data_IF_203684270324
#
_entry.id   IF_203684270324
#
_cell.length_a   1.000
_cell.length_b   1.000
_cell.length_c   1.000
_cell.angle_alpha   90.00
_cell.angle_beta   90.00
_cell.angle_gamma   90.00
#
_symmetry.space_group_name_H-M   'P 1'
#
loop_
_entity.id
_entity.type
_entity.pdbx_description
1 polymer ?
#
# COMPACT_ATOMS: atom_id res chain seq x y z
N UNK A 1 14.13 -2.33 -30.15
CA UNK A 1 13.96 -2.41 -31.30
C UNK A 1 15.00 -1.13 -32.60
N UNK A 2 14.47 0.06 -31.94
CA UNK A 2 14.31 0.92 -32.35
C UNK A 2 15.97 1.70 -32.33
N UNK A 3 17.28 0.56 -31.59
CA UNK A 3 18.18 1.68 -31.44
C UNK A 3 18.19 2.53 -30.15
N UNK A 4 17.93 2.99 -29.57
CA UNK A 4 17.41 3.84 -28.47
C UNK A 4 18.22 3.31 -27.26
N UNK A 5 19.29 4.13 -26.81
CA UNK A 5 20.00 3.53 -25.31
C UNK A 5 19.81 4.38 -24.75
N UNK A 6 18.94 5.67 -24.42
CA UNK A 6 18.63 6.55 -23.83
C UNK A 6 17.54 7.03 -23.51
N UNK A 7 16.58 7.31 -22.40
CA UNK A 7 15.36 7.56 -22.59
C UNK A 7 15.35 8.80 -21.37
N UNK A 8 14.74 10.08 -21.81
CA UNK A 8 14.74 11.29 -21.13
C UNK A 8 13.11 10.68 -20.47
N UNK A 9 12.79 10.58 -19.09
CA UNK A 9 11.44 10.40 -18.01
C UNK A 9 11.94 11.64 -17.34
N UNK A 10 10.52 11.43 -16.43
CA UNK A 10 10.28 12.45 -15.12
C UNK A 10 10.23 11.09 -14.15
N UNK A 11 10.15 11.50 -12.67
CA UNK A 11 9.37 10.76 -11.60
C UNK A 11 8.09 11.31 -11.47
N UNK A 12 7.05 10.12 -11.39
CA UNK A 12 6.04 10.73 -11.71
C UNK A 12 5.27 10.77 -13.04
N UNK A 13 5.88 11.17 -13.42
CA UNK A 13 5.84 11.58 -15.39
C UNK A 13 5.43 12.65 -15.12
N UNK A 14 5.95 13.94 -14.39
CA UNK A 14 5.63 15.22 -14.21
C UNK A 14 6.33 15.64 -15.07
N UNK A 15 5.38 16.82 -15.79
CA UNK A 15 5.59 17.23 -16.99
C UNK A 15 4.85 19.00 -17.51
N UNK A 16 4.75 19.66 -18.39
CA UNK A 16 3.99 20.59 -18.93
C UNK A 16 2.96 19.56 -19.74
N UNK A 17 1.49 20.40 -19.77
CA UNK A 17 0.76 19.36 -20.14
C UNK A 17 0.33 17.91 -19.99
N UNK A 18 0.54 17.14 -20.60
CA UNK A 18 0.03 15.74 -20.43
C UNK A 18 0.80 14.97 -19.60
N UNK A 19 2.49 15.69 -19.36
CA UNK A 19 3.48 15.07 -18.64
C UNK A 19 4.35 14.17 -19.80
N UNK A 20 5.37 13.94 -19.10
CA UNK A 20 6.27 13.20 -19.45
C UNK A 20 6.29 11.55 -19.40
N UNK A 21 7.16 10.91 -20.19
CA UNK A 21 7.38 9.17 -19.67
C UNK A 21 7.63 9.39 -18.17
N UNK A 22 6.88 8.68 -17.35
CA UNK A 22 7.25 7.81 -15.77
C UNK A 22 8.26 7.29 -15.76
N UNK A 23 9.39 7.87 -15.02
CA UNK A 23 10.28 7.03 -14.89
C UNK A 23 10.45 5.79 -13.66
N UNK A 24 9.36 5.54 -13.04
CA UNK A 24 8.98 4.54 -12.49
C UNK A 24 8.33 3.05 -12.99
N UNK A 25 8.10 3.72 -14.12
CA UNK A 25 6.92 2.22 -15.15
C UNK A 25 8.11 1.98 -16.37
N UNK A 26 9.38 2.83 -16.48
CA UNK A 26 10.15 2.73 -17.39
C UNK A 26 11.14 1.42 -16.63
N UNK A 27 11.50 1.60 -15.66
CA UNK A 27 12.67 0.93 -14.37
C UNK A 27 11.81 -0.04 -14.20
N UNK A 28 10.69 -0.14 -13.85
CA UNK A 28 10.00 -1.39 -14.06
C UNK A 28 9.63 -2.33 -14.64
N UNK A 29 9.18 -1.77 -15.97
CA UNK A 29 9.22 -2.43 -16.81
C UNK A 29 10.19 -3.52 -17.58
N UNK A 30 11.57 -2.73 -17.69
CA UNK A 30 12.35 -3.34 -18.24
C UNK A 30 13.36 -4.69 -16.93
N UNK A 31 12.75 -3.43 -15.41
CA UNK A 31 13.06 -5.49 -14.12
C UNK A 31 12.20 -7.04 -14.59
N UNK A 32 11.01 -6.44 -15.13
CA UNK A 32 9.80 -7.19 -15.05
C UNK A 32 10.33 -8.06 -16.06
N UNK A 33 10.15 -7.42 -17.29
CA UNK A 33 10.55 -8.13 -18.75
C UNK A 33 11.65 -8.45 -19.01
N UNK A 34 12.57 -8.67 -18.30
CA UNK A 34 14.28 -8.91 -18.59
C UNK A 34 14.02 -9.78 -19.62
N UNK A 35 13.19 -10.74 -19.71
CA UNK A 35 12.95 -11.54 -20.76
C UNK A 35 12.76 -11.54 -22.24
N UNK A 36 12.28 -10.39 -21.93
CA UNK A 36 11.70 -9.99 -23.48
C UNK A 36 12.47 -8.82 -23.99
N UNK A 37 13.32 -7.90 -22.55
CA UNK A 37 13.81 -6.83 -22.76
C UNK A 37 15.33 -6.74 -22.15
N UNK A 38 16.41 -7.35 -22.48
CA UNK A 38 17.34 -7.50 -22.04
C UNK A 38 18.14 -6.13 -22.04
N UNK A 39 18.03 -5.06 -21.44
CA UNK A 39 18.69 -3.78 -21.07
C UNK A 39 18.16 -3.68 -19.45
N UNK A 40 19.46 -2.69 -18.93
CA UNK A 40 19.31 -3.11 -17.53
C UNK A 40 19.88 -1.53 -17.13
N UNK A 41 19.23 -0.99 -16.20
CA UNK A 41 19.48 0.18 -15.79
C UNK A 41 19.91 0.32 -14.24
N UNK A 42 20.73 1.13 -13.89
CA UNK A 42 20.94 1.26 -12.48
C UNK A 42 20.45 2.26 -11.59
N UNK A 43 19.04 2.51 -11.89
CA UNK A 43 18.43 3.39 -10.92
C UNK A 43 17.82 2.16 -10.15
N UNK A 44 17.90 2.72 -8.93
CA UNK A 44 17.48 1.94 -7.35
C UNK A 44 16.45 1.36 -7.40
N UNK A 45 15.94 0.84 -7.48
CA UNK A 45 14.27 0.80 -7.62
C UNK A 45 13.49 0.48 -6.17
N UNK A 46 14.02 0.32 -5.23
CA UNK A 46 13.82 0.71 -3.89
C UNK A 46 13.70 2.37 -3.35
N UNK A 47 14.26 3.04 -3.90
CA UNK A 47 13.97 4.54 -4.35
C UNK A 47 12.78 5.43 -4.72
N UNK A 48 12.11 4.36 -5.71
CA UNK A 48 10.98 5.19 -6.44
C UNK A 48 9.87 5.30 -5.84
N UNK A 49 9.38 4.66 -5.08
CA UNK A 49 8.67 5.41 -4.09
C UNK A 49 9.36 6.36 -2.99
N UNK A 50 9.98 6.22 -2.23
CA UNK A 50 10.39 7.31 -1.84
C UNK A 50 10.58 8.98 -2.44
N UNK A 51 11.31 8.73 -3.94
CA UNK A 51 10.98 9.83 -4.74
C UNK A 51 10.03 10.50 -4.73
N UNK A 52 8.85 9.51 -5.35
CA UNK A 52 7.50 9.58 -5.77
C UNK A 52 7.02 10.58 -4.75
N UNK A 53 6.93 9.79 -3.60
CA UNK A 53 6.71 10.89 -2.49
C UNK A 53 7.24 12.26 -2.25
N UNK A 54 8.46 12.26 -2.08
CA UNK A 54 9.36 13.31 -1.69
C UNK A 54 9.15 14.59 -3.02
N UNK A 55 8.41 14.60 -4.44
CA UNK A 55 7.83 15.03 -5.19
C UNK A 55 6.71 15.45 -5.19
N UNK A 56 5.67 14.45 -4.78
CA UNK A 56 4.52 14.92 -4.54
C UNK A 56 4.68 16.36 -3.31
N UNK A 57 5.27 15.98 -2.33
CA UNK A 57 5.59 16.95 -1.45
C UNK A 57 5.85 18.19 -1.46
N UNK A 58 7.18 18.06 -2.49
CA UNK A 58 7.81 19.30 -2.50
C UNK A 58 6.83 20.11 -3.80
N UNK A 59 5.78 19.20 -4.93
CA UNK A 59 5.33 20.31 -5.64
C UNK A 59 3.27 20.57 -5.18
N UNK A 60 3.14 19.63 -4.29
CA UNK A 60 1.94 19.56 -3.96
C UNK A 60 1.05 18.88 -5.55
N UNK A 61 1.62 18.52 -6.14
CA UNK A 61 1.12 17.47 -7.00
C UNK A 61 1.30 15.61 -6.55
N UNK A 62 -0.55 15.68 -6.19
CA UNK A 62 -0.38 14.19 -5.69
C UNK A 62 -0.24 13.30 -6.93
N UNK A 63 0.07 11.88 -6.89
CA UNK A 63 -0.09 11.17 -7.98
C UNK A 63 -1.11 10.09 -8.14
N UNK A 64 -2.08 10.14 -9.29
CA UNK A 64 -3.43 9.30 -9.20
C UNK A 64 -3.16 7.80 -8.39
N UNK A 65 -4.41 7.82 -7.62
CA UNK A 65 -4.44 6.72 -6.86
C UNK A 65 -4.39 5.28 -8.01
N UNK A 66 -4.76 5.16 -8.70
CA UNK A 66 -4.55 4.07 -9.95
C UNK A 66 -3.05 3.91 -10.19
N UNK A 67 -2.05 5.26 -10.02
CA UNK A 67 -1.01 4.94 -11.33
C UNK A 67 0.12 3.97 -10.81
N UNK A 68 0.38 3.24 -11.71
CA UNK A 68 0.90 1.88 -11.58
C UNK A 68 2.65 2.42 -11.25
N UNK A 69 3.04 1.41 -10.64
CA UNK A 69 3.80 1.46 -9.56
C UNK A 69 4.00 2.37 -8.30
N UNK A 70 3.57 3.56 -7.99
CA UNK A 70 3.46 4.44 -7.61
C UNK A 70 2.18 4.85 -6.72
N UNK A 71 1.64 4.90 -7.30
CA UNK A 71 -0.03 4.71 -7.25
C UNK A 71 -1.01 4.09 -5.72
N UNK A 72 -1.55 4.53 -5.03
CA UNK A 72 -1.62 3.96 -3.55
C UNK A 72 -2.66 2.52 -3.68
N UNK A 73 -3.29 2.67 -5.11
CA UNK A 73 -3.72 1.46 -4.99
C UNK A 73 -2.69 0.41 -5.93
N UNK A 74 -1.62 0.57 -6.58
CA UNK A 74 -0.76 0.07 -7.32
C UNK A 74 -0.66 -1.63 -6.76
N UNK A 75 -0.72 -1.89 -4.95
CA UNK A 75 -0.45 -3.21 -4.66
C UNK A 75 -1.56 -3.43 -3.36
N UNK A 76 -2.88 -2.62 -3.96
CA UNK A 76 -3.68 -2.72 -2.69
C UNK A 76 -4.64 -3.99 -3.45
N UNK A 77 -4.75 -5.44 -2.63
CA UNK A 77 -5.95 -5.76 -2.51
C UNK A 77 -6.70 -6.16 -1.50
N UNK A 78 -8.16 -5.65 -1.55
CA UNK A 78 -9.20 -5.35 -1.02
C UNK A 78 -10.02 -6.79 -0.80
N UNK A 79 -10.41 -7.38 -2.18
CA UNK A 79 -10.80 -8.72 -2.65
C UNK A 79 -10.49 -10.05 -1.51
N UNK A 80 -10.98 -10.76 -0.95
CA UNK A 80 -10.93 -11.75 0.10
C UNK A 80 -10.55 -12.56 -0.97
N UNK A 81 -10.75 -13.44 -2.60
CA UNK A 81 -10.37 -14.12 -3.13
C UNK A 81 -9.18 -13.81 -3.90
N UNK A 82 -8.73 -12.16 -3.86
CA UNK A 82 -7.14 -12.15 -4.72
C UNK A 82 -6.09 -12.55 -2.95
N UNK A 83 -6.52 -12.30 -1.61
CA UNK A 83 -6.05 -12.78 -0.46
C UNK A 83 -5.89 -14.00 -0.26
N UNK A 84 -6.86 -14.98 -0.99
CA UNK A 84 -6.83 -16.25 -0.83
C UNK A 84 -5.29 -16.94 -2.06
N UNK A 85 -5.93 -16.41 -3.21
CA UNK A 85 -4.93 -16.34 -4.52
C UNK A 85 -3.66 -15.94 -4.31
N UNK A 86 -3.49 -14.67 -3.30
CA UNK A 86 -1.72 -14.97 -2.97
C UNK A 86 -0.87 -15.37 -2.27
N UNK A 87 -1.97 -15.76 -1.61
CA UNK A 87 -1.86 -16.95 -0.29
C UNK A 87 -0.93 -18.41 -0.53
N UNK A 88 -1.83 -18.63 -1.96
CA UNK A 88 -1.58 -20.02 -2.86
C UNK A 88 -0.31 -20.14 -3.58
N UNK A 89 -0.05 -18.66 -4.55
CA UNK A 89 1.02 -18.32 -5.23
C UNK A 89 0.59 -16.53 -5.51
N UNK A 90 1.91 -16.22 -4.86
CA UNK A 90 1.79 -14.71 -4.74
C UNK A 90 2.19 -14.16 -6.42
N UNK A 91 2.83 -15.22 -7.17
CA UNK A 91 3.06 -14.71 -8.67
C UNK A 91 1.91 -14.93 -9.66
N UNK A 92 0.63 -15.27 -8.99
CA UNK A 92 -0.55 -15.21 -10.19
C UNK A 92 -1.61 -13.61 -9.93
N UNK A 93 -1.38 -12.89 -8.49
CA UNK A 93 -1.91 -11.32 -8.85
C UNK A 93 -0.37 -10.75 -8.75
N UNK A 94 0.83 -10.89 -8.62
CA UNK A 94 1.88 -9.47 -8.42
C UNK A 94 2.79 -10.26 -9.48
N UNK A 95 3.15 -9.10 -10.46
CA UNK A 95 3.76 -8.88 -11.13
C UNK A 95 5.15 -8.56 -10.68
N UNK A 96 4.96 -7.56 -9.95
CA UNK A 96 6.18 -6.81 -8.78
C UNK A 96 5.39 -7.17 -7.86
N UNK A 97 5.95 -6.83 -6.44
CA UNK A 97 6.14 -6.98 -5.04
C UNK A 97 6.34 -5.04 -4.61
N UNK A 98 5.69 -4.87 -3.84
CA UNK A 98 5.63 -2.96 -3.51
C UNK A 98 7.21 -3.31 -2.63
N UNK A 99 8.01 -4.43 -1.99
CA UNK A 99 9.39 -4.10 -1.21
C UNK A 99 10.31 -3.58 -2.82
N UNK A 100 9.99 -3.90 -4.10
CA UNK A 100 10.56 -4.08 -5.17
C UNK A 100 11.09 -2.67 -5.55
N UNK A 101 9.73 -1.45 -5.20
CA UNK A 101 10.08 -0.47 -5.48
C UNK A 101 10.10 0.74 -3.79
N UNK A 102 10.14 0.34 -2.75
CA UNK A 102 10.37 1.32 -1.82
C UNK A 102 10.16 0.64 -0.03
N UNK A 103 10.45 1.26 0.66
CA UNK A 103 10.05 0.91 1.64
C UNK A 103 8.69 0.45 2.08
N UNK A 104 8.11 -0.64 2.51
CA UNK A 104 6.71 -0.69 3.31
C UNK A 104 5.36 0.52 2.67
N UNK A 105 5.64 0.63 1.76
CA UNK A 105 4.08 0.56 1.46
C UNK A 105 3.17 -0.50 1.78
N UNK A 106 2.93 -0.55 2.81
CA UNK A 106 1.61 -1.73 2.87
C UNK A 106 0.08 -1.43 2.59
N UNK A 107 -0.36 -1.95 1.98
CA UNK A 107 -1.49 -1.27 1.17
C UNK A 107 -2.65 -1.70 1.67
N UNK A 108 -2.44 -2.30 3.20
CA UNK A 108 -3.58 -3.24 3.43
C UNK A 108 -4.47 -2.32 4.30
N UNK A 109 -4.91 -1.24 3.16
CA UNK A 109 -6.34 -0.32 3.26
C UNK A 109 -7.75 -1.51 4.02
N UNK A 110 -7.72 -1.30 4.89
CA UNK A 110 -8.79 -1.56 5.98
C UNK A 110 -10.19 -0.47 5.71
N UNK A 111 -10.92 -1.48 5.41
CA UNK A 111 -11.83 -0.56 5.25
C UNK A 111 -13.52 -1.42 5.45
N UNK A 112 -14.82 -1.08 5.00
CA UNK A 112 -16.13 -2.27 5.36
C UNK A 112 -15.78 -3.65 5.04
N UNK A 113 -14.98 -3.74 3.99
CA UNK A 113 -14.89 -5.62 3.39
C UNK A 113 -13.88 -6.00 4.13
N UNK A 114 -12.76 -5.36 4.81
CA UNK A 114 -11.85 -6.00 5.65
C UNK A 114 -11.96 -7.15 6.44
N UNK A 115 -11.79 -8.33 6.80
CA UNK A 115 -11.86 -9.06 7.55
C UNK A 115 -11.29 -9.19 8.80
N UNK A 116 -11.28 -9.64 9.96
CA UNK A 116 -10.49 -10.05 10.80
C UNK A 116 -8.75 -10.35 11.14
N UNK A 117 -8.72 -11.19 9.82
CA UNK A 117 -7.22 -11.17 9.86
C UNK A 117 -6.93 -10.22 9.23
N UNK A 118 -7.29 -9.35 8.41
CA UNK A 118 -6.37 -7.89 7.87
C UNK A 118 -6.46 -6.80 9.06
N UNK A 119 -7.44 -6.87 9.81
CA UNK A 119 -7.61 -5.93 11.03
C UNK A 119 -6.09 -6.18 11.81
N UNK A 120 -6.31 -7.67 12.23
CA UNK A 120 -5.28 -8.33 12.84
C UNK A 120 -3.75 -7.75 12.40
N UNK A 121 -3.57 -8.18 11.16
CA UNK A 121 -2.27 -7.62 10.74
C UNK A 121 -1.89 -6.77 10.31
N UNK A 122 -2.59 -5.67 10.47
CA UNK A 122 -2.14 -4.00 10.72
C UNK A 122 -2.12 -3.55 11.95
N UNK A 123 -3.27 -4.06 12.86
CA UNK A 123 -2.66 -4.42 14.57
C UNK A 123 -1.08 -4.35 14.68
N UNK A 124 -0.91 -5.63 13.80
CA UNK A 124 0.83 -6.15 14.68
C UNK A 124 1.37 -5.24 14.23
N UNK A 125 1.05 -4.60 12.75
CA UNK A 125 2.59 -3.51 12.21
C UNK A 125 2.33 -2.78 12.58
N UNK A 126 1.27 -1.81 13.28
CA UNK A 126 1.67 -0.90 14.20
C UNK A 126 1.97 -1.10 15.40
N UNK A 127 2.32 -2.09 16.11
CA UNK A 127 2.92 -2.38 17.16
C UNK A 127 1.81 -2.98 18.03
N UNK A 128 0.40 -3.33 18.19
CA UNK A 128 -0.54 -3.89 18.86
C UNK A 128 -0.45 -5.35 18.38
N UNK A 129 -0.09 -6.04 19.39
CA UNK A 129 -0.92 -7.84 19.28
C UNK A 129 -2.06 -7.76 19.93
N UNK A 130 -3.05 -7.97 19.45
CA UNK A 130 -4.42 -8.25 19.62
C UNK A 130 -5.30 -9.77 19.76
N UNK A 131 -5.55 -10.49 20.67
CA UNK A 131 -6.27 -11.39 20.32
C UNK A 131 -7.88 -12.18 21.27
N UNK A 132 -7.99 -12.99 20.96
CA UNK A 132 -9.02 -13.30 21.59
C UNK A 132 -10.43 -12.48 21.84
N UNK A 133 -10.80 -11.94 23.05
CA UNK A 133 -12.14 -10.95 22.59
C UNK A 133 -11.52 -9.33 22.20
N UNK A 134 -10.53 -8.87 23.09
CA UNK A 134 -9.85 -7.98 22.45
C UNK A 134 -9.75 -7.37 20.98
N UNK A 135 -9.57 -8.76 20.10
CA UNK A 135 -9.69 -8.09 18.74
C UNK A 135 -10.95 -8.23 18.22
N UNK A 136 -11.65 -9.32 18.53
CA UNK A 136 -13.05 -9.01 18.24
C UNK A 136 -14.09 -7.49 18.51
N UNK A 137 -13.71 -7.12 19.69
CA UNK A 137 -14.17 -5.89 19.95
C UNK A 137 -13.79 -4.50 18.70
N UNK A 138 -11.84 -4.88 18.93
CA UNK A 138 -11.47 -4.23 17.97
C UNK A 138 -11.76 -3.67 16.82
N UNK A 139 -12.26 -4.90 16.20
CA UNK A 139 -12.81 -5.18 15.12
C UNK A 139 -13.82 -4.57 14.80
N UNK A 140 -14.96 -4.56 15.70
CA UNK A 140 -16.36 -3.92 15.78
C UNK A 140 -16.56 -2.56 15.73
N UNK A 141 -15.70 -2.17 16.25
CA UNK A 141 -15.54 -0.41 16.85
C UNK A 141 -14.69 -0.17 15.44
N UNK A 142 -13.53 -0.76 14.71
CA UNK A 142 -13.61 -0.79 13.13
C UNK A 142 -14.75 -0.22 12.67
N UNK A 143 -15.65 -1.67 12.50
CA UNK A 143 -16.15 -1.64 11.39
C UNK A 143 -17.28 -0.72 11.36
N UNK A 144 -17.80 0.09 12.61
CA UNK A 144 -18.13 0.87 12.82
C UNK A 144 -17.99 1.72 12.40
N UNK A 145 -17.01 2.39 12.55
CA UNK A 145 -16.17 3.23 11.49
C UNK A 145 -16.32 3.20 10.31
N UNK A 146 -15.92 2.38 9.69
CA UNK A 146 -15.96 1.77 8.27
C UNK A 146 -17.33 2.22 7.91
N UNK A 147 -18.53 1.90 8.33
CA UNK A 147 -19.94 2.05 7.77
C UNK A 147 -20.03 3.19 7.26
N UNK A 148 -19.59 4.54 8.37
CA UNK A 148 -19.26 5.84 8.05
C UNK A 148 -18.58 6.84 7.00
N UNK A 149 -17.19 5.41 7.06
CA UNK A 149 -15.88 5.81 6.38
C UNK A 149 -15.64 5.09 4.94
N UNK A 150 -15.38 4.95 4.13
CA UNK A 150 -14.95 3.93 3.31
C UNK A 150 -13.52 3.45 3.49
N UNK A 151 -12.72 4.02 4.31
CA UNK A 151 -11.60 4.11 4.32
C UNK A 151 -10.91 4.13 6.36
N UNK A 152 -10.70 3.25 6.37
CA UNK A 152 -10.39 3.42 8.21
C UNK A 152 -8.56 3.59 7.76
N UNK A 153 -7.99 4.78 8.05
CA UNK A 153 -6.88 5.35 8.70
C UNK A 153 -6.08 4.76 10.20
N UNK A 154 -4.61 4.85 10.19
CA UNK A 154 -3.67 4.43 11.37
C UNK A 154 -4.60 4.79 12.66
N UNK A 155 -5.06 6.12 12.75
CA UNK A 155 -5.18 6.71 13.64
C UNK A 155 -6.90 6.38 14.21
N UNK A 156 -7.56 5.74 13.31
CA UNK A 156 -8.62 5.24 13.84
C UNK A 156 -8.27 3.78 14.56
N UNK A 157 -7.57 3.20 14.01
CA UNK A 157 -7.17 2.09 14.78
C UNK A 157 -6.54 2.51 16.23
N UNK A 158 -5.84 3.42 16.25
CA UNK A 158 -5.42 3.55 17.43
C UNK A 158 -6.30 3.98 18.66
N UNK A 159 -7.33 4.54 17.95
CA UNK A 159 -8.31 5.25 18.83
C UNK A 159 -9.12 4.07 19.55
N UNK A 160 -9.41 3.44 18.88
CA UNK A 160 -10.26 2.33 18.81
C UNK A 160 -9.89 1.12 19.94
N UNK A 161 -8.24 1.10 20.07
CA UNK A 161 -7.52 0.52 20.37
C UNK A 161 -7.52 0.97 22.08
N UNK A 162 -7.03 2.24 22.00
CA UNK A 162 -7.47 2.73 23.16
C UNK A 162 -8.38 3.22 23.95
N UNK A 163 -9.96 3.12 23.77
CA UNK A 163 -10.81 2.82 23.89
C UNK A 163 -11.18 1.64 24.82
N UNK A 164 -11.00 0.25 23.75
CA UNK A 164 -11.00 -1.08 24.06
C UNK A 164 -10.59 -1.22 25.22
N UNK A 165 -8.72 -0.82 25.47
CA UNK A 165 -8.33 -0.90 26.45
C UNK A 165 -8.99 -0.37 27.65
N UNK A 166 -9.10 1.14 27.55
CA UNK A 166 -9.97 1.66 28.74
C UNK A 166 -10.92 1.24 29.13
N UNK A 167 -11.97 0.70 28.67
CA UNK A 167 -13.04 -0.08 28.98
C UNK A 167 -12.76 -0.96 29.56
N UNK A 168 -11.69 -2.02 29.57
CA UNK A 168 -11.51 -3.11 30.11
C UNK A 168 -10.27 -2.80 31.48
N UNK A 169 -10.03 -1.42 31.54
CA UNK A 169 -9.36 -1.01 32.99
C UNK A 169 -10.46 -0.52 33.88
N UNK A 170 -11.19 -0.11 33.65
CA UNK A 170 -12.56 -0.15 34.66
C UNK A 170 -12.29 -1.64 35.68
N UNK A 171 -12.20 -1.56 36.95
CA UNK A 171 -12.71 -2.46 37.59
C UNK A 171 -14.43 -2.42 38.00
N UNK A 172 -14.83 -3.72 37.50
CA UNK A 172 -16.11 -4.18 37.95
C UNK A 172 -16.46 -3.86 39.64
N UNK A 173 -16.83 -2.70 39.87
CA UNK A 173 -16.98 -2.45 41.66
C UNK A 173 -18.27 -2.10 41.55
N UNK A 174 -19.03 -3.27 42.23
CA UNK A 174 -20.24 -3.41 42.22
C UNK A 174 -20.47 -4.57 43.10
#
# INVERSE_FOLDING_TARGET
>A
QGGARQVECTVNGIGERAGNAPLEEIVMTLRIRSDRMPFMTSVMTKEIYPASEMLTKLTGQGVQVNKAVVGRNAFAHEAGIHQDGMLKDRRTYEIMRAEDVGPAWNPLVLGKHSGRHAVQRRCADLGFQLEGNELVEVYRGLMAIADDRKVLTDQDIRVVIARVRADHSVPDDA
#
